data_IF_621564945664
#
_entry.id   IF_621564945664
#
_cell.length_a   1.000
_cell.length_b   1.000
_cell.length_c   1.000
_cell.angle_alpha   90.00
_cell.angle_beta   90.00
_cell.angle_gamma   90.00
#
_symmetry.space_group_name_H-M   'P 1'
#
loop_
_entity.id
_entity.type
_entity.pdbx_description
1 polymer ?
#
# COMPACT_ATOMS: atom_id res chain seq x y z
N UNK A 1 -5.73 -44.17 -18.72
CA UNK A 1 -5.24 -42.93 -18.45
C UNK A 1 -5.68 -41.36 -17.51
N UNK A 2 -5.76 -41.58 -16.62
CA UNK A 2 -6.03 -40.19 -16.02
C UNK A 2 -5.47 -39.16 -16.14
N UNK A 3 -5.60 -38.01 -17.04
CA UNK A 3 -4.92 -37.38 -16.62
C UNK A 3 -5.01 -36.47 -15.64
N UNK A 4 -3.95 -36.15 -14.98
CA UNK A 4 -3.66 -35.51 -13.54
C UNK A 4 -3.86 -33.72 -14.25
N UNK A 5 -4.67 -33.23 -13.90
CA UNK A 5 -5.06 -32.07 -13.40
C UNK A 5 -3.88 -31.33 -12.89
N UNK A 6 -2.74 -30.96 -13.22
CA UNK A 6 -1.90 -30.12 -12.20
C UNK A 6 -2.84 -29.36 -11.92
N UNK A 7 -2.98 -29.84 -10.25
CA UNK A 7 -3.70 -28.51 -9.16
C UNK A 7 -2.31 -27.50 -9.02
N UNK A 8 -2.38 -26.23 -9.68
CA UNK A 8 -1.52 -25.58 -9.70
C UNK A 8 -1.81 -24.81 -8.44
N UNK A 9 -1.36 -25.11 -7.59
CA UNK A 9 -1.25 -24.61 -5.57
C UNK A 9 -1.52 -23.18 -6.25
N UNK A 10 -2.16 -22.42 -6.15
CA UNK A 10 -2.67 -20.46 -6.45
C UNK A 10 -1.83 -19.97 -5.24
N UNK A 11 -0.85 -19.24 -6.10
CA UNK A 11 0.23 -18.62 -4.86
C UNK A 11 -0.25 -16.97 -4.97
N UNK A 12 -0.13 -16.62 -4.06
CA UNK A 12 -0.10 -15.25 -3.53
C UNK A 12 1.28 -14.50 -3.75
N UNK A 13 0.86 -13.17 -4.03
CA UNK A 13 1.97 -12.25 -4.33
C UNK A 13 2.04 -10.78 -3.60
N UNK A 14 3.22 -10.76 -2.79
CA UNK A 14 3.08 -8.96 -2.05
C UNK A 14 4.31 -8.70 -2.79
N UNK A 15 4.00 -7.80 -3.22
CA UNK A 15 5.30 -6.43 -3.51
C UNK A 15 5.43 -4.89 -2.78
N UNK A 16 6.79 -5.23 -3.15
CA UNK A 16 6.92 -3.53 -2.62
C UNK A 16 7.62 -2.90 -3.45
N UNK A 17 7.33 -1.03 -3.58
CA UNK A 17 8.19 -0.68 -4.41
C UNK A 17 8.32 0.99 -4.33
N UNK A 18 9.55 1.52 -3.69
CA UNK A 18 9.55 3.00 -3.50
C UNK A 18 9.55 3.77 -4.77
N UNK A 19 8.45 5.04 -4.86
CA UNK A 19 7.98 5.45 -6.43
C UNK A 19 8.77 6.70 -6.24
N UNK A 20 9.42 7.27 -5.28
CA UNK A 20 10.01 8.66 -5.34
C UNK A 20 8.90 9.96 -5.30
N UNK A 21 7.67 9.77 -5.82
CA UNK A 21 6.30 10.22 -5.75
C UNK A 21 5.24 9.92 -6.65
N UNK A 22 3.98 9.92 -6.28
CA UNK A 22 2.50 9.59 -6.41
C UNK A 22 1.69 10.86 -6.72
N UNK A 23 2.42 11.99 -6.54
CA UNK A 23 1.95 13.36 -6.69
C UNK A 23 1.30 13.49 -7.90
N UNK A 24 1.44 13.36 -9.02
CA UNK A 24 1.17 13.48 -10.46
C UNK A 24 0.36 12.13 -10.11
N UNK A 25 -1.37 12.72 -10.42
CA UNK A 25 -2.24 11.62 -10.88
C UNK A 25 -2.19 10.58 -11.51
N UNK A 26 -1.42 10.98 -13.07
CA UNK A 26 -0.83 10.07 -14.32
C UNK A 26 0.38 9.03 -13.66
N UNK A 27 0.81 9.10 -12.84
CA UNK A 27 1.81 8.07 -12.22
C UNK A 27 1.24 6.98 -11.20
N UNK A 28 -0.11 7.32 -10.47
CA UNK A 28 -0.73 6.11 -9.79
C UNK A 28 -1.33 4.82 -10.78
N UNK A 29 -1.59 5.83 -12.22
CA UNK A 29 -2.24 4.72 -13.28
C UNK A 29 -0.96 4.06 -13.79
N UNK A 30 0.20 4.59 -14.26
CA UNK A 30 1.36 3.65 -14.52
C UNK A 30 2.00 3.02 -13.68
N UNK A 31 1.37 3.08 -12.02
CA UNK A 31 2.07 2.05 -11.25
C UNK A 31 1.31 0.92 -11.32
N UNK A 32 -0.73 0.76 -10.94
CA UNK A 32 -1.41 0.60 -11.14
C UNK A 32 -1.44 -0.65 -12.62
N UNK A 33 -1.12 0.06 -13.67
CA UNK A 33 -1.12 -0.69 -15.46
C UNK A 33 0.41 -1.96 -15.21
N UNK A 34 1.06 -1.13 -14.60
CA UNK A 34 2.42 -1.96 -14.51
C UNK A 34 2.16 -3.07 -13.12
N UNK A 35 1.68 -3.13 -12.43
CA UNK A 35 1.10 -4.02 -11.61
C UNK A 35 0.27 -5.28 -11.58
N UNK A 36 -0.57 -4.88 -12.66
CA UNK A 36 -1.30 -5.94 -13.50
C UNK A 36 -0.61 -7.37 -14.13
N UNK A 37 0.29 -6.85 -14.84
CA UNK A 37 1.19 -8.02 -15.45
C UNK A 37 1.96 -8.52 -14.33
N UNK A 38 2.17 -7.96 -13.19
CA UNK A 38 2.63 -8.99 -11.65
C UNK A 38 1.52 -9.49 -10.97
N UNK A 39 -0.14 -9.32 -11.06
CA UNK A 39 -0.85 -9.85 -10.42
C UNK A 39 -0.37 -10.17 -9.15
N UNK A 40 -0.55 -8.96 -8.06
CA UNK A 40 -0.51 -9.31 -6.93
C UNK A 40 -1.53 -9.25 -6.35
N UNK A 41 -1.07 -9.72 -4.84
CA UNK A 41 -2.66 -9.54 -4.14
C UNK A 41 -2.31 -7.98 -3.53
N UNK A 42 -1.24 -7.54 -2.99
CA UNK A 42 -0.95 -6.30 -2.67
C UNK A 42 0.18 -6.10 -2.91
N UNK A 43 0.46 -4.42 -2.86
CA UNK A 43 1.97 -3.80 -3.32
C UNK A 43 1.64 -2.74 -2.40
N UNK A 44 2.95 -2.65 -1.68
CA UNK A 44 3.25 -1.63 -0.65
C UNK A 44 3.89 -0.56 -1.21
N UNK A 45 3.59 0.69 -0.88
CA UNK A 45 4.40 1.97 -1.74
C UNK A 45 4.83 3.17 -0.90
N UNK A 46 6.14 3.11 -1.01
CA UNK A 46 7.06 4.39 0.11
C UNK A 46 7.48 5.49 -1.08
N UNK A 47 7.35 6.72 -0.12
CA UNK A 47 7.75 7.89 -1.18
C UNK A 47 6.13 8.32 -1.88
N UNK A 48 5.31 8.00 -1.56
CA UNK A 48 3.56 8.67 -2.47
C UNK A 48 3.70 10.05 -2.32
N UNK A 49 4.36 10.68 -1.71
CA UNK A 49 4.21 12.23 -1.42
C UNK A 49 2.69 12.87 -1.18
N UNK A 50 1.83 11.91 -0.87
CA UNK A 50 0.80 12.46 -0.75
C UNK A 50 0.35 12.71 1.18
N UNK A 51 0.21 13.90 1.15
CA UNK A 51 -0.92 14.28 2.16
C UNK A 51 -1.70 13.67 3.16
N UNK A 52 -2.71 14.18 4.16
CA UNK A 52 -3.59 13.12 4.75
C UNK A 52 -3.78 11.78 4.91
N UNK A 53 -4.37 10.83 5.87
CA UNK A 53 -4.69 9.20 5.34
C UNK A 53 -6.09 9.28 5.17
N UNK A 54 -6.59 8.74 3.60
CA UNK A 54 -6.94 8.35 3.12
C UNK A 54 -7.59 7.08 2.49
N UNK A 55 -8.23 6.53 1.45
CA UNK A 55 -8.47 5.85 0.80
C UNK A 55 -8.84 6.21 -0.71
N UNK A 56 -8.31 5.44 -1.65
CA UNK A 56 -9.76 6.24 -3.44
C UNK A 56 -9.59 4.67 -3.91
N UNK A 57 -10.72 4.09 -4.60
CA UNK A 57 -10.69 3.42 -5.96
C UNK A 57 -10.34 4.00 -6.94
N UNK A 58 -9.29 3.08 -7.42
CA UNK A 58 -8.87 3.63 -9.08
C UNK A 58 -9.77 2.77 -9.53
N UNK A 59 -10.26 3.71 -10.87
CA UNK A 59 -11.22 2.94 -12.22
C UNK A 59 -10.81 1.61 -12.59
N UNK A 60 -9.34 0.99 -12.13
CA UNK A 60 -9.19 -0.18 -12.64
C UNK A 60 -9.71 -1.13 -12.04
N UNK A 61 -9.97 -0.49 -10.90
CA UNK A 61 -10.67 -1.60 -9.77
C UNK A 61 -9.75 -1.93 -8.45
N UNK A 62 -8.58 -1.62 -8.61
CA UNK A 62 -7.99 -1.39 -6.82
C UNK A 62 -8.08 -0.17 -6.29
N UNK A 63 -8.33 -0.56 -5.19
CA UNK A 63 -8.08 -0.16 -3.95
C UNK A 63 -6.99 0.23 -3.04
N UNK A 64 -6.65 1.93 -3.26
CA UNK A 64 -5.06 2.14 -2.54
C UNK A 64 -6.40 2.61 -1.06
N UNK A 65 -5.11 2.69 -0.18
CA UNK A 65 -4.79 3.19 1.00
C UNK A 65 -3.49 4.34 1.05
N UNK A 66 -3.75 4.61 1.65
CA UNK A 66 -3.11 5.56 2.11
C UNK A 66 -2.50 6.56 2.82
N UNK A 67 -1.37 7.17 3.86
CA UNK A 67 -1.36 7.63 4.80
C UNK A 67 0.05 8.31 4.43
N UNK A 68 -0.18 10.11 4.71
CA UNK A 68 0.77 11.13 4.38
C UNK A 68 0.85 11.65 5.56
N UNK A 69 1.66 13.07 6.16
CA UNK A 69 1.22 14.21 6.62
C UNK A 69 -0.12 14.54 6.99
N UNK A 70 -0.59 14.81 8.07
CA UNK A 70 -1.42 15.20 8.86
C UNK A 70 -1.94 16.15 8.29
N UNK A 71 -1.16 17.42 8.55
CA UNK A 71 -1.32 19.04 8.28
C UNK A 71 -1.55 19.47 6.51
N UNK A 72 -2.19 20.21 6.12
CA UNK A 72 -2.96 20.48 4.90
C UNK A 72 -1.60 20.98 4.20
N UNK A 73 -0.49 21.90 4.66
CA UNK A 73 0.27 22.41 4.30
C UNK A 73 1.49 22.12 4.36
N UNK A 74 1.54 20.91 4.86
CA UNK A 74 2.88 19.94 5.22
C UNK A 74 3.65 19.58 3.50
N UNK A 75 5.32 19.60 3.87
CA UNK A 75 6.31 19.20 2.73
C UNK A 75 5.56 17.80 2.01
N UNK A 76 5.52 17.84 0.93
CA UNK A 76 5.28 16.87 -0.04
C UNK A 76 6.41 15.83 0.24
N UNK A 77 6.28 15.21 1.19
CA UNK A 77 7.68 14.08 1.87
C UNK A 77 7.15 13.28 2.19
N UNK A 78 8.11 11.72 2.22
CA UNK A 78 7.53 10.76 2.95
C UNK A 78 5.82 10.13 2.54
N UNK A 79 5.28 9.66 3.38
CA UNK A 79 4.08 8.96 2.94
C UNK A 79 4.12 7.50 2.10
N UNK A 80 2.74 6.65 2.45
CA UNK A 80 3.09 5.16 2.19
C UNK A 80 1.43 4.80 1.66
N UNK A 81 1.57 4.24 0.83
CA UNK A 81 0.34 3.41 0.78
C UNK A 81 0.40 1.69 0.35
N UNK A 82 -0.71 1.32 0.58
CA UNK A 82 -0.93 -0.09 0.07
C UNK A 82 -2.37 0.26 -1.23
N UNK A 83 -1.66 -0.38 -2.51
CA UNK A 83 -2.62 -1.09 -3.40
C UNK A 83 -3.35 -2.38 -3.19
N UNK A 84 -4.19 -2.78 -3.02
CA UNK A 84 -4.82 -3.70 -3.13
C UNK A 84 -5.70 -4.26 -4.12
N UNK A 85 -5.66 -5.79 -4.47
CA UNK A 85 -6.47 -6.16 -6.06
C UNK A 85 -7.39 -6.56 -4.90
N UNK A 86 -8.46 -6.69 -6.11
CA UNK A 86 -10.05 -6.62 -5.60
C UNK A 86 -10.41 -8.25 -5.07
N UNK A 87 -9.58 -9.20 -4.39
CA UNK A 87 -9.52 -10.10 -3.73
C UNK A 87 -8.74 -9.70 -2.51
N UNK A 88 -7.94 -8.78 -2.27
CA UNK A 88 -7.23 -8.24 -1.25
C UNK A 88 -8.21 -7.37 -0.58
N UNK A 89 -9.52 -6.69 -1.68
CA UNK A 89 -10.07 -5.54 -0.69
C UNK A 89 -11.30 -6.43 -0.10
N UNK A 90 -11.57 -7.56 -0.84
CA UNK A 90 -13.14 -8.75 -0.45
C UNK A 90 -12.67 -9.11 0.81
N UNK A 91 -11.14 -9.34 1.21
CA UNK A 91 -10.33 -10.03 2.48
C UNK A 91 -10.43 -9.38 3.44
N UNK A 92 -10.35 -7.29 3.52
CA UNK A 92 -9.83 -6.50 3.81
C UNK A 92 -10.49 -6.99 5.52
N UNK A 93 -10.15 -7.18 6.34
CA UNK A 93 -11.01 -6.80 7.60
C UNK A 93 -11.21 -5.10 7.92
N UNK A 94 -9.62 -4.85 8.29
CA UNK A 94 -9.41 -3.17 9.06
C UNK A 94 -8.32 -2.66 8.25
N UNK A 95 -7.52 -1.30 8.28
CA UNK A 95 -6.70 -0.76 8.60
C UNK A 95 -6.48 0.88 9.09
N UNK A 96 -5.29 0.80 9.21
CA UNK A 96 -4.48 2.21 10.23
C UNK A 96 -3.57 2.71 9.65
N UNK A 97 -3.65 3.73 10.10
CA UNK A 97 -2.43 4.91 9.96
C UNK A 97 -1.57 5.10 11.19
N UNK A 98 -0.23 5.00 11.09
CA UNK A 98 0.47 5.50 12.14
C UNK A 98 1.12 6.46 11.66
N UNK A 99 0.84 7.53 11.22
CA UNK A 99 1.69 8.81 10.93
C UNK A 99 1.71 8.23 9.17
N UNK A 100 2.83 9.30 8.83
CA UNK A 100 3.57 9.02 7.49
C UNK A 100 3.79 8.59 6.92
N UNK A 101 4.74 7.28 7.66
CA UNK A 101 5.84 6.69 7.24
C UNK A 101 4.78 5.21 7.77
N UNK A 102 4.25 5.11 8.37
CA UNK A 102 3.83 3.19 8.65
C UNK A 102 2.18 3.17 8.38
N UNK A 103 1.54 2.25 7.50
CA UNK A 103 0.42 1.89 6.89
C UNK A 103 -0.24 0.71 7.38
N UNK A 104 -0.90 0.29 8.45
CA UNK A 104 -1.25 -1.42 9.06
C UNK A 104 -2.47 -1.64 8.10
N UNK A 105 -2.47 -2.84 7.36
CA UNK A 105 -4.04 -3.93 6.83
C UNK A 105 -3.76 -5.03 7.58
N UNK A 106 -4.99 -5.17 7.88
CA UNK A 106 -5.55 -7.16 8.26
C UNK A 106 -6.33 -7.33 7.21
N UNK A 107 -5.93 -8.83 6.71
CA UNK A 107 -6.82 -9.20 6.29
C UNK A 107 -7.57 -10.94 6.42
N UNK A 108 -8.23 -11.27 5.83
CA UNK A 108 -8.95 -12.77 5.95
C UNK A 108 -8.29 -13.54 5.34
N UNK A 109 -7.69 -14.75 5.95
CA UNK A 109 -7.16 -16.07 5.26
C UNK A 109 -7.88 -17.08 4.93
N UNK A 110 -7.73 -18.04 4.02
CA UNK A 110 -8.55 -19.43 3.99
C UNK A 110 -8.10 -20.08 4.96
N UNK A 111 -7.00 -19.86 5.83
CA UNK A 111 -6.79 -21.10 6.88
C UNK A 111 -7.41 -20.15 7.71
N UNK A 112 -8.14 -21.14 8.59
CA UNK A 112 -8.88 -20.69 9.88
C UNK A 112 -8.44 -20.28 11.12
N UNK A 113 -8.85 -19.17 11.86
CA UNK A 113 -7.87 -18.80 12.93
C UNK A 113 -6.88 -17.88 13.09
N UNK A 114 -6.78 -17.72 11.36
CA UNK A 114 -5.82 -16.96 11.15
C UNK A 114 -5.52 -15.98 10.27
N UNK A 115 -5.41 -14.77 10.37
CA UNK A 115 -5.49 -13.48 9.61
C UNK A 115 -4.33 -13.21 9.02
N UNK A 116 -4.18 -12.37 8.07
CA UNK A 116 -2.79 -11.81 7.92
C UNK A 116 -2.88 -10.40 8.09
N UNK A 117 -1.80 -9.53 8.73
CA UNK A 117 -1.31 -8.64 9.02
C UNK A 117 -0.23 -7.65 8.12
N UNK A 118 -0.42 -6.82 7.64
CA UNK A 118 0.63 -6.56 6.68
C UNK A 118 0.79 -4.86 6.84
N UNK A 119 2.08 -4.59 6.97
CA UNK A 119 2.67 -3.21 7.67
C UNK A 119 3.60 -2.95 6.71
N UNK A 120 3.14 -2.00 6.27
CA UNK A 120 4.55 -1.00 5.30
C UNK A 120 4.75 0.01 5.47
N UNK A 121 6.29 0.15 5.88
CA UNK A 121 7.02 0.98 6.21
C UNK A 121 7.57 1.94 5.22
N UNK A 122 7.85 3.52 5.56
CA UNK A 122 9.70 3.99 5.33
C UNK A 122 10.09 4.61 6.32
N UNK A 123 11.51 4.16 6.38
CA UNK A 123 12.05 4.38 7.50
C UNK A 123 13.23 5.77 6.88
N UNK A 124 13.32 6.10 8.42
CA UNK A 124 14.16 7.63 8.19
C UNK A 124 15.52 7.19 7.99
N UNK A 125 16.02 7.96 7.05
CA UNK A 125 17.14 7.94 6.04
C UNK A 125 18.44 7.76 7.38
N UNK A 126 19.79 7.14 7.02
CA UNK A 126 20.82 7.30 8.09
C UNK A 126 20.89 8.75 8.56
N UNK A 127 20.89 9.85 7.63
CA UNK A 127 21.45 11.60 7.95
C UNK A 127 19.99 12.08 8.99
N UNK A 128 18.95 11.04 9.42
CA UNK A 128 17.94 11.65 10.19
C UNK A 128 18.67 11.74 11.63
N UNK A 129 18.26 12.71 12.49
CA UNK A 129 18.36 12.31 13.50
C UNK A 129 17.89 10.97 14.81
N UNK A 130 18.78 10.79 15.67
CA UNK A 130 18.51 9.42 16.45
C UNK A 130 17.34 9.55 17.01
N UNK A 131 16.36 10.50 17.27
CA UNK A 131 15.62 10.92 18.21
C UNK A 131 13.85 10.29 17.04
N UNK A 132 14.64 11.17 16.13
CA UNK A 132 13.14 10.42 14.74
C UNK A 132 13.21 9.23 14.33
N UNK A 133 14.65 8.11 14.12
CA UNK A 133 14.80 6.89 13.98
C UNK A 133 14.28 6.45 15.17
N UNK A 134 14.60 6.68 16.73
CA UNK A 134 14.20 5.95 17.72
C UNK A 134 12.65 5.70 18.05
N UNK A 135 11.94 6.85 17.39
CA UNK A 135 10.59 7.18 17.37
C UNK A 135 10.16 6.62 16.46
N UNK A 136 10.90 6.32 15.37
CA UNK A 136 9.98 5.30 14.47
C UNK A 136 10.38 3.84 14.74
N UNK A 137 11.08 2.95 14.82
CA UNK A 137 11.61 2.07 15.65
C UNK A 137 10.56 1.58 16.82
N UNK A 138 10.12 2.92 17.79
CA UNK A 138 9.26 2.42 18.86
C UNK A 138 7.86 2.15 18.49
N UNK A 139 7.44 3.15 17.30
CA UNK A 139 6.43 2.59 17.08
C UNK A 139 6.23 1.76 16.66
N UNK A 140 7.26 0.88 15.26
CA UNK A 140 7.46 0.36 14.64
C UNK A 140 6.64 -1.20 15.72
N UNK A 141 8.09 -0.88 16.66
CA UNK A 141 7.59 -2.46 17.90
C UNK A 141 6.33 -2.25 18.31
N UNK A 142 5.18 -0.92 18.90
CA UNK A 142 4.46 -1.08 19.26
C UNK A 142 3.01 -2.06 18.44
N UNK A 143 3.25 -1.69 17.07
CA UNK A 143 2.19 -2.34 15.76
C UNK A 143 2.52 -3.85 15.57
N UNK A 144 4.03 -4.01 15.91
CA UNK A 144 3.86 -5.71 15.95
C UNK A 144 3.58 -6.35 16.68
N UNK A 145 4.00 -5.86 18.04
CA UNK A 145 3.54 -5.98 19.71
C UNK A 145 1.45 -6.55 19.51
N UNK A 146 1.10 -5.93 18.89
CA UNK A 146 -0.41 -5.89 18.43
C UNK A 146 -0.88 -6.71 17.78
N UNK A 147 -0.10 -7.50 16.69
CA UNK A 147 -0.40 -8.26 15.75
C UNK A 147 -0.22 -9.92 16.57
N UNK A 148 -1.25 -10.22 16.48
CA UNK A 148 -1.09 -11.84 17.38
C UNK A 148 -0.11 -12.85 16.32
N UNK A 149 0.81 -13.70 17.41
CA UNK A 149 1.89 -14.31 16.64
C UNK A 149 1.28 -15.31 16.17
N UNK A 150 0.03 -16.16 16.31
CA UNK A 150 -0.59 -16.73 15.49
C UNK A 150 -0.76 -16.73 13.84
N UNK A 151 -1.42 -15.32 14.05
CA UNK A 151 -1.52 -14.69 12.42
C UNK A 151 0.01 -14.46 11.59
N UNK A 152 -0.52 -14.19 10.43
CA UNK A 152 0.20 -14.08 9.58
C UNK A 152 0.72 -12.42 9.51
N UNK A 153 2.20 -12.45 9.62
CA UNK A 153 2.56 -10.15 10.28
C UNK A 153 3.66 -10.74 8.72
N UNK A 154 3.77 -9.63 7.86
CA UNK A 154 4.21 -9.52 7.03
C UNK A 154 4.75 -7.89 7.12
N UNK A 155 5.88 -7.33 7.17
CA UNK A 155 6.64 -6.46 6.94
C UNK A 155 7.38 -5.98 5.54
N UNK A 156 6.86 -4.68 4.93
CA UNK A 156 7.59 -4.24 3.97
C UNK A 156 7.75 -2.75 3.45
N UNK A 157 8.93 -2.53 3.19
CA UNK A 157 8.95 -1.27 3.11
C UNK A 157 10.29 -0.97 2.46
N UNK A 158 10.56 0.72 2.51
CA UNK A 158 11.71 1.09 2.25
C UNK A 158 12.17 1.07 3.72
N UNK A 159 13.28 0.27 4.34
CA UNK A 159 13.66 0.70 5.54
C UNK A 159 15.33 1.36 5.81
N UNK A 160 15.68 2.07 4.70
CA UNK A 160 17.21 2.33 4.65
C UNK A 160 17.97 1.76 5.02
N UNK A 161 18.22 0.50 5.79
CA UNK A 161 18.77 -0.29 6.48
C UNK A 161 19.76 -1.65 5.39
N UNK A 162 20.75 -1.56 5.19
CA UNK A 162 21.52 -3.07 4.97
C UNK A 162 22.12 -3.88 5.89
N UNK A 163 21.63 -4.84 5.96
CA UNK A 163 21.46 -6.27 6.62
C UNK A 163 22.97 -6.94 6.49
N UNK A 164 23.54 -6.87 5.40
CA UNK A 164 24.93 -7.38 4.55
C UNK A 164 24.76 -8.67 4.70
N UNK A 165 25.84 -9.15 4.81
CA UNK A 165 25.51 -11.41 4.15
C UNK A 165 26.08 -11.62 5.45
N UNK A 166 26.71 -10.66 6.43
CA UNK A 166 26.97 -11.43 8.38
C UNK A 166 25.55 -11.57 9.03
N UNK A 167 25.42 -12.99 9.14
CA UNK A 167 24.61 -13.33 9.65
C UNK A 167 24.78 -13.76 11.04
N UNK A 168 25.68 -13.70 11.78
CA UNK A 168 26.23 -13.99 13.41
C UNK A 168 26.29 -13.07 14.06
N UNK A 169 24.78 -14.09 15.37
CA UNK A 169 23.60 -13.90 16.20
C UNK A 169 22.48 -13.62 15.46
N UNK A 170 22.29 -13.51 14.39
CA UNK A 170 20.71 -13.51 13.42
C UNK A 170 20.51 -14.78 12.73
N UNK A 171 21.17 -16.04 12.79
CA UNK A 171 20.85 -16.69 12.00
C UNK A 171 19.73 -17.61 11.79
N UNK A 172 18.65 -17.23 13.26
CA UNK A 172 17.28 -17.65 13.15
C UNK A 172 16.34 -16.32 12.41
N UNK A 173 16.94 -15.42 11.81
CA UNK A 173 15.68 -14.46 10.63
C UNK A 173 16.89 -13.98 9.98
N UNK A 174 17.88 -13.99 10.13
CA UNK A 174 18.75 -13.57 8.20
C UNK A 174 19.54 -14.93 7.82
N UNK A 175 19.30 -15.26 6.61
CA UNK A 175 20.14 -16.12 5.53
C UNK A 175 21.34 -15.42 5.40
N UNK A 176 21.97 -16.36 4.55
CA UNK A 176 23.64 -15.91 4.51
C UNK A 176 23.56 -14.95 3.21
N UNK A 177 22.40 -15.17 2.38
CA UNK A 177 22.20 -13.96 1.14
C UNK A 177 22.25 -13.00 1.08
N UNK A 178 22.35 -12.05 2.01
CA UNK A 178 22.10 -10.60 2.16
C UNK A 178 23.28 -9.94 1.41
N UNK A 179 23.30 -8.98 0.91
CA UNK A 179 24.39 -7.59 0.24
C UNK A 179 24.84 -6.95 1.28
N UNK A 180 26.25 -6.60 0.62
CA UNK A 180 26.95 -5.80 1.22
C UNK A 180 27.39 -5.73 2.87
N UNK A 181 27.73 -4.54 3.26
CA UNK A 181 27.93 -4.28 4.74
C UNK A 181 26.82 -4.30 5.60
N UNK A 182 26.77 -4.34 6.77
CA UNK A 182 25.63 -3.68 7.70
C UNK A 182 26.34 -2.07 7.71
N UNK A 183 24.79 -1.27 7.94
CA UNK A 183 25.08 0.06 8.37
C UNK A 183 23.92 0.04 9.56
N UNK A 184 24.37 1.39 10.40
CA UNK A 184 23.72 1.49 11.34
C UNK A 184 21.83 1.23 11.70
N UNK A 185 21.38 1.74 10.55
CA UNK A 185 19.92 1.57 10.36
C UNK A 185 19.78 -0.12 10.09
N UNK A 186 20.56 -0.34 9.96
CA UNK A 186 20.81 -2.26 9.86
C UNK A 186 20.63 -2.92 10.57
N UNK A 187 22.14 -2.78 11.89
CA UNK A 187 21.51 -2.52 13.16
C UNK A 187 20.54 -2.70 13.75
N UNK A 188 20.04 -1.55 14.01
CA UNK A 188 18.39 -1.27 14.83
C UNK A 188 17.81 -1.88 14.27
N UNK A 189 17.41 -2.18 12.75
CA UNK A 189 16.57 -3.09 11.62
C UNK A 189 16.74 -4.36 12.30
N UNK A 190 17.98 -5.25 12.11
CA UNK A 190 18.38 -6.51 12.52
C UNK A 190 18.05 -6.45 13.90
N UNK A 191 18.02 -5.79 14.75
CA UNK A 191 17.82 -6.29 16.40
C UNK A 191 16.19 -6.21 16.39
N UNK A 192 15.82 -5.28 16.22
CA UNK A 192 14.38 -5.10 16.06
C UNK A 192 13.15 -6.28 15.58
N UNK A 193 13.68 -7.00 14.12
CA UNK A 193 13.77 -7.82 13.63
C UNK A 193 13.73 -9.10 14.57
N UNK A 194 15.13 -9.52 15.15
CA UNK A 194 15.86 -10.26 15.66
C UNK A 194 15.11 -10.67 16.81
N UNK A 195 14.57 -9.88 17.85
CA UNK A 195 13.61 -9.44 18.83
C UNK A 195 12.31 -10.16 18.26
N UNK A 196 11.60 -9.55 17.60
CA UNK A 196 9.98 -9.72 17.09
C UNK A 196 10.31 -11.65 16.39
N UNK A 197 11.18 -12.16 16.38
CA UNK A 197 11.38 -13.52 15.44
C UNK A 197 10.57 -13.24 14.33
N UNK A 198 11.16 -12.27 13.40
CA UNK A 198 10.64 -11.68 12.00
C UNK A 198 11.89 -12.02 10.89
N UNK A 199 11.85 -12.87 9.74
CA UNK A 199 12.60 -13.59 8.99
C UNK A 199 12.85 -12.79 7.74
N UNK A 200 14.09 -12.29 7.47
CA UNK A 200 13.86 -11.29 6.24
C UNK A 200 14.34 -12.14 4.70
N UNK A 201 13.24 -11.58 4.37
CA UNK A 201 13.20 -12.84 2.73
C UNK A 201 14.04 -12.21 1.93
N UNK A 202 15.18 -11.37 1.81
CA UNK A 202 15.75 -11.14 0.60
C UNK A 202 17.10 -11.10 1.08
N UNK A 203 17.43 -12.00 2.64
CA UNK A 203 18.73 -12.38 2.73
C UNK A 203 18.48 -14.25 2.59
N UNK A 204 17.55 -14.76 2.73
CA UNK A 204 16.91 -16.36 2.98
C UNK A 204 17.74 -16.85 1.15
N UNK A 205 17.02 -16.38 0.10
CA UNK A 205 17.41 -16.96 -1.11
C UNK A 205 18.36 -17.19 -1.41
N UNK A 206 19.21 -17.89 -2.07
CA UNK A 206 20.50 -17.70 -3.08
C UNK A 206 19.93 -17.07 -4.18
N UNK A 207 20.30 -15.49 -4.86
CA UNK A 207 20.12 -14.91 -6.29
C UNK A 207 21.45 -14.89 -6.71
N UNK A 208 21.47 -14.36 -7.57
CA UNK A 208 23.01 -13.09 -8.11
C UNK A 208 22.48 -11.55 -7.66
N UNK A 209 23.67 -11.59 -7.76
CA UNK A 209 23.13 -9.73 -7.15
C UNK A 209 22.24 -8.66 -8.11
N UNK A 210 22.05 -8.85 -9.42
CA UNK A 210 21.06 -8.21 -9.98
C UNK A 210 19.32 -8.72 -9.42
N UNK A 211 19.17 -9.47 -8.05
CA UNK A 211 17.94 -10.52 -8.16
C UNK A 211 18.25 -9.69 -6.28
N UNK A 212 19.21 -9.03 -6.09
CA UNK A 212 18.68 -8.54 -4.53
C UNK A 212 19.29 -7.61 -4.80
N UNK A 213 19.85 -6.99 -5.02
CA UNK A 213 20.01 -5.03 -5.07
C UNK A 213 18.14 -4.53 -5.43
N UNK A 214 17.86 -3.52 -4.55
CA UNK A 214 16.70 -3.12 -4.21
C UNK A 214 16.88 -1.52 -5.21
N UNK A 215 18.07 -0.78 -4.27
CA UNK A 215 18.35 0.66 -4.77
C UNK A 215 19.46 0.78 -5.63
N UNK A 216 19.72 1.45 -6.99
CA UNK A 216 20.85 2.12 -7.67
C UNK A 216 20.62 3.26 -7.58
N UNK A 217 21.96 4.22 -6.90
CA UNK A 217 22.15 5.31 -6.95
C UNK A 217 21.91 6.20 -8.15
N UNK A 218 21.76 7.52 -8.27
CA UNK A 218 21.79 8.55 -9.52
C UNK A 218 22.81 8.09 -10.83
N UNK A 219 23.58 8.47 -9.97
CA UNK A 219 25.14 8.16 -10.97
C UNK A 219 25.30 6.66 -11.46
N UNK A 220 24.72 6.04 -10.91
CA UNK A 220 24.28 4.39 -11.39
C UNK A 220 25.87 3.61 -10.92
N UNK A 221 26.47 3.80 -10.08
CA UNK A 221 27.97 3.16 -9.33
C UNK A 221 27.38 2.63 -8.19
N UNK A 222 26.64 2.97 -7.18
CA UNK A 222 26.53 2.49 -5.96
C UNK A 222 24.92 1.14 -5.99
N UNK A 223 25.18 0.36 -5.29
CA UNK A 223 24.07 -0.31 -5.48
C UNK A 223 23.58 -1.40 -4.11
N UNK A 224 22.96 -0.85 -3.56
CA UNK A 224 22.20 -1.52 -2.04
C UNK A 224 20.90 -1.81 -1.95
N UNK A 225 20.94 -3.01 -0.77
CA UNK A 225 19.98 -3.65 -0.73
C UNK A 225 19.28 -2.63 1.12
N UNK A 226 18.15 -2.43 0.40
CA UNK A 226 17.78 -1.38 1.45
C UNK A 226 15.89 -1.41 1.37
N UNK A 227 15.45 -1.97 0.55
CA UNK A 227 13.58 -2.77 0.33
C UNK A 227 13.79 -4.29 0.89
N UNK A 228 13.45 -4.40 1.65
CA UNK A 228 13.14 -5.52 2.54
C UNK A 228 11.80 -5.98 2.44
N UNK A 229 11.40 -7.08 2.77
CA UNK A 229 10.14 -7.98 2.50
C UNK A 229 10.28 -9.16 4.10
N UNK A 230 10.15 -8.83 4.94
CA UNK A 230 10.34 -9.85 6.27
C UNK A 230 8.47 -10.55 6.91
N UNK A 231 8.84 -11.51 7.40
CA UNK A 231 7.53 -12.62 7.58
C UNK A 231 7.97 -12.94 8.60
N UNK A 232 6.94 -13.35 9.72
CA UNK A 232 7.11 -14.58 10.86
C UNK A 232 7.76 -15.35 11.14
N UNK A 233 8.62 -15.76 11.95
CA UNK A 233 9.82 -17.23 11.81
C UNK A 233 8.52 -18.20 11.48
N UNK A 234 7.95 -18.64 12.24
CA UNK A 234 6.63 -19.35 12.41
C UNK A 234 6.42 -19.71 11.00
N UNK A 235 5.67 -18.94 10.27
CA UNK A 235 5.28 -19.07 9.21
C UNK A 235 6.02 -18.88 8.47
N UNK A 236 7.43 -18.42 7.97
CA UNK A 236 8.31 -18.59 6.80
C UNK A 236 8.19 -19.42 5.71
N UNK A 237 7.71 -20.70 6.30
CA UNK A 237 7.76 -21.33 5.20
C UNK A 237 6.91 -21.34 4.05
N UNK A 238 5.79 -20.41 4.57
CA UNK A 238 4.85 -19.53 3.65
C UNK A 238 5.62 -18.85 2.40
N UNK A 239 7.04 -17.97 2.43
CA UNK A 239 7.65 -17.44 1.54
C UNK A 239 8.15 -18.50 1.06
N UNK A 240 8.04 -18.44 -0.35
CA UNK A 240 8.71 -19.04 -1.54
C UNK A 240 9.91 -18.73 -2.27
N UNK A 241 9.55 -17.36 -2.45
CA UNK A 241 10.84 -16.42 -2.90
C UNK A 241 10.77 -14.95 -2.68
N UNK A 242 11.94 -14.42 -3.04
CA UNK A 242 11.85 -12.76 -2.63
C UNK A 242 12.75 -12.77 -3.36
N UNK A 243 12.58 -11.93 -4.36
CA UNK A 243 13.22 -10.91 -5.58
C UNK A 243 13.04 -9.98 -6.08
N UNK A 244 14.78 -9.08 -6.61
CA UNK A 244 13.96 -7.66 -7.54
C UNK A 244 13.76 -7.85 -9.00
N UNK A 245 12.74 -7.47 -9.63
CA UNK A 245 12.31 -7.44 -10.86
C UNK A 245 12.83 -6.40 -11.58
N UNK A 246 14.25 -5.96 -11.86
CA UNK A 246 14.91 -5.27 -12.76
C UNK A 246 14.00 -4.49 -14.24
N UNK A 247 13.22 -5.36 -14.57
CA UNK A 247 12.39 -5.04 -15.65
C UNK A 247 11.09 -4.61 -15.98
N UNK A 248 10.93 -4.27 -14.42
CA UNK A 248 9.55 -3.33 -14.37
C UNK A 248 10.25 -1.97 -14.28
N UNK A 249 9.54 -1.05 -14.59
CA UNK A 249 10.52 0.31 -14.46
C UNK A 249 8.90 1.55 -14.54
N UNK A 250 8.90 2.53 -13.87
CA UNK A 250 8.54 3.54 -13.43
C UNK A 250 9.44 4.96 -13.31
N UNK A 251 10.41 5.05 -13.56
CA UNK A 251 11.53 5.93 -13.20
C UNK A 251 11.60 6.40 -12.02
N UNK A 252 11.98 5.21 -11.02
CA UNK A 252 12.30 5.43 -9.79
C UNK A 252 13.86 4.61 -9.65
N UNK A 253 14.44 5.38 -9.07
CA UNK A 253 15.49 4.56 -8.51
C UNK A 253 15.78 3.26 -7.97
N UNK A 254 14.37 2.94 -6.86
CA UNK A 254 14.22 1.73 -6.76
C UNK A 254 13.71 0.76 -7.51
N UNK A 255 13.71 -0.44 -7.63
CA UNK A 255 13.14 -1.57 -8.54
C UNK A 255 11.90 -2.44 -7.42
N UNK A 256 11.52 -2.97 -8.31
CA UNK A 256 10.22 -3.72 -7.74
C UNK A 256 10.66 -4.57 -6.93
N UNK A 257 10.32 -5.06 -5.70
CA UNK A 257 10.57 -6.33 -5.10
C UNK A 257 9.75 -6.84 -4.55
N UNK A 258 9.43 -8.58 -5.31
CA UNK A 258 8.61 -9.20 -4.84
C UNK A 258 8.89 -10.68 -4.14
N UNK A 259 7.53 -10.92 -3.43
CA UNK A 259 7.24 -11.91 -2.65
C UNK A 259 6.46 -13.01 -3.29
N UNK A 260 6.69 -14.34 -3.30
CA UNK A 260 5.84 -14.92 -3.69
C UNK A 260 5.83 -16.16 -2.09
N UNK A 261 4.26 -16.27 -2.10
CA UNK A 261 4.04 -16.91 -0.98
C UNK A 261 2.89 -17.77 -1.33
N UNK A 262 2.79 -18.94 -0.20
CA UNK A 262 1.76 -20.15 -0.44
C UNK A 262 0.61 -19.61 0.28
N UNK A 263 0.16 -18.43 0.61
CA UNK A 263 -1.03 -17.97 0.96
C UNK A 263 -2.36 -17.85 0.11
N UNK A 264 -3.88 -17.95 0.59
CA UNK A 264 -4.87 -17.54 -0.07
C UNK A 264 -5.34 -16.54 0.26
N UNK A 265 -6.34 -15.57 0.72
CA UNK A 265 -7.01 -14.31 1.06
C UNK A 265 -8.53 -15.36 0.77
N UNK A 266 -9.60 -14.77 1.85
CA UNK A 266 -10.91 -15.22 1.93
C UNK A 266 -11.54 -13.76 2.10
N UNK A 267 -12.82 -13.77 1.23
CA UNK A 267 -13.52 -13.25 1.32
C UNK A 267 -14.21 -12.78 3.12
N UNK A 268 -14.28 -11.65 3.12
CA UNK A 268 -14.44 -11.12 4.60
C UNK A 268 -15.82 -10.52 4.41
N UNK A 269 -17.03 -11.31 4.91
CA UNK A 269 -18.38 -11.16 4.91
C UNK A 269 -18.56 -9.79 5.30
N UNK A 270 -18.37 -8.26 5.09
CA UNK A 270 -18.67 -7.24 6.20
C UNK A 270 -20.19 -7.14 5.89
N UNK A 271 -21.49 -7.45 6.80
CA UNK A 271 -22.87 -7.26 6.63
C UNK A 271 -22.93 -5.94 6.33
N UNK A 272 -23.51 -5.50 5.14
CA UNK A 272 -23.50 -4.54 4.44
C UNK A 272 -22.89 -2.87 4.86
N UNK A 273 -21.42 -3.25 4.06
CA UNK A 273 -21.14 -1.59 4.24
C UNK A 273 -21.55 -0.99 2.70
N UNK A 274 -22.47 -0.46 3.38
CA UNK A 274 -23.15 0.52 2.68
C UNK A 274 -22.41 1.67 2.01
N UNK A 275 -21.68 1.70 0.93
CA UNK A 275 -20.43 2.63 0.30
C UNK A 275 -21.33 4.03 0.31
N UNK A 276 -20.83 4.62 1.26
CA UNK A 276 -21.08 6.27 1.34
C UNK A 276 -20.70 7.06 0.48
N UNK A 277 -21.69 6.74 -0.28
CA UNK A 277 -21.59 7.89 -1.60
C UNK A 277 -21.76 9.32 -1.10
N UNK A 278 -20.54 9.92 -1.54
CA UNK A 278 -20.23 11.75 -1.08
C UNK A 278 -21.34 12.16 -1.52
N UNK A 279 -22.07 12.99 -0.99
CA UNK A 279 -22.89 14.11 -1.85
C UNK A 279 -22.28 15.02 -2.26
N UNK A 280 -22.53 15.68 -3.69
CA UNK A 280 -21.65 16.51 -3.84
C UNK A 280 -21.74 18.25 -3.51
N UNK A 281 -21.25 18.22 -1.94
CA UNK A 281 -21.43 19.31 -1.31
C UNK A 281 -20.61 20.64 -1.92
N UNK A 282 -20.29 20.51 -3.11
CA UNK A 282 -19.67 21.72 -4.07
C UNK A 282 -21.08 22.54 -4.47
N UNK A 283 -22.03 22.27 -4.42
CA UNK A 283 -23.17 22.45 -4.99
C UNK A 283 -23.32 23.48 -4.01
N UNK A 284 -23.20 23.18 -2.40
CA UNK A 284 -24.03 24.31 -1.84
C UNK A 284 -22.70 25.77 -1.70
N UNK A 285 -21.83 25.64 -2.59
CA UNK A 285 -21.14 27.13 -2.76
C UNK A 285 -22.16 27.71 -4.20
N UNK A 286 -22.52 27.41 -4.62
CA UNK A 286 -23.73 28.12 -5.33
C UNK A 286 -24.73 28.25 -4.53
N UNK A 287 -25.09 29.85 -5.02
CA UNK A 287 -26.28 30.33 -4.32
C UNK A 287 -27.96 29.98 -4.31
N UNK A 288 -27.89 29.38 -5.29
CA UNK A 288 -29.23 29.06 -6.02
C UNK A 288 -29.53 27.74 -5.58
N UNK A 289 -28.64 26.65 -5.07
CA UNK A 289 -28.57 25.37 -4.94
C UNK A 289 -28.85 25.51 -3.66
N UNK A 290 -28.25 26.32 -2.71
CA UNK A 290 -27.93 26.67 -1.38
C UNK A 290 -29.17 26.54 -1.41
N UNK A 291 -29.90 27.58 -1.34
CA UNK A 291 -31.08 28.19 -1.10
C UNK A 291 -32.28 27.18 -1.32
N UNK A 292 -32.77 26.55 -2.72
CA UNK A 292 -32.99 25.42 -2.77
C UNK A 292 -33.22 24.14 -1.97
N UNK A 293 -31.92 23.90 -1.13
CA UNK A 293 -31.48 23.11 -0.01
C UNK A 293 -32.04 23.62 1.09
N UNK A 294 -32.39 24.88 1.47
CA UNK A 294 -32.83 24.76 2.56
C UNK A 294 -34.40 25.18 2.33
N UNK A 295 -34.64 25.47 1.62
CA UNK A 295 -35.83 25.27 1.16
C UNK A 295 -36.52 23.93 1.39
N UNK A 296 -36.10 23.18 0.70
CA UNK A 296 -36.64 21.61 0.59
C UNK A 296 -36.09 20.71 1.81
N UNK A 297 -35.16 21.33 2.89
CA UNK A 297 -34.54 21.20 4.27
C UNK A 297 -36.07 21.24 5.13
N UNK A 298 -36.46 22.87 5.15
CA UNK A 298 -37.41 23.18 5.81
C UNK A 298 -38.75 22.65 6.07
N UNK A 299 -39.15 22.60 4.24
CA UNK A 299 -40.53 21.80 4.17
C UNK A 299 -40.19 20.52 4.74
N UNK A 300 -39.24 19.71 4.88
CA UNK A 300 -39.12 18.44 5.26
C UNK A 300 -39.27 17.94 6.84
N UNK A 301 -38.21 18.88 7.07
CA UNK A 301 -38.38 19.13 8.82
C UNK A 301 -39.76 19.49 9.13
N UNK A 302 -40.63 20.52 8.51
CA UNK A 302 -42.11 20.94 8.77
C UNK A 302 -43.03 19.78 8.97
N UNK A 303 -43.22 18.98 8.11
CA UNK A 303 -43.17 17.48 8.02
C UNK A 303 -43.26 16.25 8.95
N UNK A 304 -41.78 16.27 9.29
CA UNK A 304 -41.19 15.42 10.46
C UNK A 304 -41.98 15.97 12.02
N UNK A 305 -42.01 17.47 12.09
CA UNK A 305 -42.72 17.72 13.46
C UNK A 305 -43.70 17.50 13.76
N UNK A 306 -44.92 17.51 12.44
CA UNK A 306 -46.60 17.26 12.10
C UNK A 306 -46.24 15.66 12.94
N UNK A 307 -45.32 14.71 12.50
CA UNK A 307 -45.55 13.63 12.74
C UNK A 307 -44.83 13.61 13.71
N UNK A 308 -43.77 14.46 14.55
CA UNK A 308 -43.43 13.98 15.93
C UNK A 308 -44.35 14.36 16.98
N UNK A 309 -45.10 15.07 16.34
CA UNK A 309 -46.80 15.62 17.29
C UNK A 309 -47.97 14.31 17.75
N UNK A 310 -47.71 13.17 17.20
CA UNK A 310 -48.91 12.26 16.88
C UNK A 310 -48.33 11.16 18.24
N UNK A 311 -49.08 10.71 19.32
CA UNK A 311 -49.22 9.69 20.42
C UNK A 311 -48.38 8.60 19.88
N UNK A 312 -46.66 8.31 20.33
CA UNK A 312 -46.25 6.91 20.09
C UNK A 312 -44.96 6.91 19.90
N UNK A 313 -44.67 8.18 19.08
CA UNK A 313 -43.11 7.97 18.86
C UNK A 313 -41.60 7.73 19.93
N UNK A 314 -40.90 6.63 19.30
CA UNK A 314 -39.73 6.01 19.95
C UNK A 314 -38.34 7.33 19.82
N UNK A 315 -37.48 7.11 20.26
CA UNK A 315 -35.85 7.98 20.19
C UNK A 315 -35.61 7.27 18.94
N UNK A 316 -35.58 6.27 19.04
CA UNK A 316 -35.09 5.42 17.57
C UNK A 316 -35.78 6.00 16.33
N UNK A 317 -37.31 5.91 16.48
CA UNK A 317 -38.02 6.62 15.41
C UNK A 317 -37.62 8.00 15.23
N UNK A 318 -37.62 8.94 16.00
CA UNK A 318 -37.22 10.22 15.95
C UNK A 318 -35.61 10.22 15.34
N UNK A 319 -34.95 9.50 15.59
CA UNK A 319 -33.04 9.22 15.37
C UNK A 319 -33.80 9.11 13.03
N UNK A 320 -34.37 7.98 12.86
CA UNK A 320 -34.47 7.58 11.66
C UNK A 320 -35.17 8.61 10.91
N UNK A 321 -35.82 9.55 11.33
CA UNK A 321 -36.59 10.55 10.43
C UNK A 321 -35.68 12.01 10.40
N UNK A 322 -34.67 12.04 11.43
CA UNK A 322 -34.14 13.21 11.33
C UNK A 322 -33.23 13.08 10.16
N UNK A 323 -32.46 11.59 10.79
CA UNK A 323 -31.38 11.33 9.32
C UNK A 323 -32.24 11.21 8.06
N UNK A 324 -33.25 10.44 7.91
CA UNK A 324 -34.43 10.56 6.40
C UNK A 324 -34.46 12.31 6.36
N UNK A 325 -35.09 13.06 6.66
CA UNK A 325 -34.88 14.39 6.20
C UNK A 325 -33.54 15.08 5.30
N UNK A 326 -32.78 14.91 6.31
CA UNK A 326 -31.55 15.09 5.61
C UNK A 326 -30.99 14.64 4.25
N UNK A 327 -30.67 13.12 4.25
CA UNK A 327 -30.34 12.05 3.59
C UNK A 327 -30.83 11.98 2.42
N UNK A 328 -32.84 12.37 1.93
CA UNK A 328 -33.47 12.44 1.31
C UNK A 328 -32.97 14.24 1.08
N UNK A 329 -33.06 15.13 1.80
CA UNK A 329 -32.58 16.54 1.17
C UNK A 329 -31.51 16.39 0.16
N UNK A 330 -29.85 15.48 0.28
CA UNK A 330 -28.84 15.42 -0.23
C UNK A 330 -29.25 14.37 -1.58
N UNK A 331 -30.08 13.92 -1.18
CA UNK A 331 -29.96 13.25 -2.55
C UNK A 331 -31.02 14.02 -3.83
N UNK A 332 -32.27 15.25 -3.35
CA UNK A 332 -32.55 15.38 -4.22
C UNK A 332 -32.30 16.96 -4.68
N UNK A 333 -31.38 17.60 -3.89
CA UNK A 333 -30.67 19.07 -4.52
C UNK A 333 -29.26 18.43 -4.72
N UNK A 334 -28.58 17.73 -4.26
CA UNK A 334 -27.13 17.41 -4.05
C UNK A 334 -27.06 16.52 -5.15
N UNK A 335 -27.38 15.59 -5.25
CA UNK A 335 -27.15 14.60 -5.77
C UNK A 335 -25.55 13.32 -5.30
N UNK A 336 -25.77 12.53 -6.10
CA UNK A 336 -24.37 11.74 -5.72
C UNK A 336 -23.03 12.43 -6.80
N UNK A 337 -21.48 12.76 -6.22
CA UNK A 337 -20.84 12.82 -6.67
C UNK A 337 -20.62 12.25 -8.00
N UNK A 338 -20.90 12.49 -9.14
CA UNK A 338 -20.13 11.73 -10.46
C UNK A 338 -19.03 11.77 -11.23
N UNK A 339 -18.37 10.36 -11.23
CA UNK A 339 -16.84 9.94 -11.54
C UNK A 339 -17.05 9.91 -13.27
N UNK A 340 -16.39 10.99 -13.88
CA UNK A 340 -16.00 11.77 -15.19
C UNK A 340 -14.52 10.53 -15.76
N UNK A 341 -15.04 9.80 -16.37
CA UNK A 341 -14.03 8.86 -16.91
C UNK A 341 -13.58 9.97 -18.59
N UNK A 342 -12.22 9.88 -17.75
CA UNK A 342 -11.20 10.77 -18.78
C UNK A 342 -10.28 9.52 -19.10
N UNK A 343 -10.65 9.83 -20.45
CA UNK A 343 -8.78 8.59 -20.96
C UNK A 343 -7.65 9.67 -20.68
N UNK A 344 -6.74 9.35 -19.59
CA UNK A 344 -5.91 10.10 -19.13
C UNK A 344 -4.54 9.79 -19.73
N UNK A 345 -4.44 8.70 -20.19
CA UNK A 345 -2.96 8.37 -21.11
C UNK A 345 -3.09 8.40 -22.40
N UNK A 346 -2.68 9.41 -23.43
CA UNK A 346 -2.65 9.02 -24.61
C UNK A 346 -1.74 8.19 -24.93
N UNK A 347 -2.21 7.56 -26.41
CA UNK A 347 -1.24 6.85 -26.85
C UNK A 347 0.35 7.36 -26.99
N UNK A 348 0.55 8.55 -27.38
CA UNK A 348 2.29 8.76 -27.47
C UNK A 348 2.57 8.99 -25.99
N UNK A 349 1.77 9.12 -24.62
CA UNK A 349 2.14 8.53 -23.56
C UNK A 349 2.76 6.98 -22.89
N UNK A 350 1.75 5.92 -23.55
CA UNK A 350 2.23 4.84 -23.37
C UNK A 350 3.24 4.42 -24.39
N UNK A 351 3.59 4.94 -25.68
CA UNK A 351 4.80 4.88 -26.14
C UNK A 351 6.31 5.23 -26.19
N UNK A 352 6.19 6.48 -25.25
CA UNK A 352 7.37 7.20 -24.51
C UNK A 352 7.95 6.02 -22.79
N UNK A 353 6.41 5.28 -22.75
CA UNK A 353 6.86 4.59 -21.31
C UNK A 353 7.51 3.61 -22.18
N UNK A 354 7.10 3.19 -23.23
CA UNK A 354 7.75 1.71 -23.66
C UNK A 354 9.10 1.77 -24.34
N UNK A 355 9.27 3.00 -24.78
CA UNK A 355 10.62 3.46 -25.55
C UNK A 355 11.68 3.62 -23.89
N UNK A 356 11.31 3.83 -23.08
CA UNK A 356 12.00 4.16 -21.09
C UNK A 356 12.70 3.24 -21.06
N UNK A 357 11.28 1.85 -21.27
CA UNK A 357 11.45 0.26 -20.46
C UNK A 357 12.53 -0.11 -21.50
N UNK A 358 12.80 -0.13 -22.78
CA UNK A 358 13.49 -0.36 -23.94
C UNK A 358 14.96 -0.29 -23.62
N UNK A 359 15.18 1.13 -23.56
CA UNK A 359 16.17 1.81 -22.88
C UNK A 359 16.93 1.52 -21.64
N UNK A 360 15.96 0.78 -20.49
CA UNK A 360 16.28 0.53 -19.41
C UNK A 360 16.71 -1.03 -19.36
N UNK A 361 16.19 -1.36 -20.12
CA UNK A 361 16.18 -3.04 -20.91
C UNK A 361 17.92 -2.84 -21.48
N UNK A 362 18.16 -2.57 -22.23
CA UNK A 362 19.27 -2.08 -22.95
C UNK A 362 20.30 -1.85 -22.03
N UNK A 363 20.17 -0.69 -20.66
CA UNK A 363 21.30 -0.43 -19.93
C UNK A 363 21.35 -1.68 -19.19
N UNK A 364 20.07 -2.72 -18.78
CA UNK A 364 20.75 -3.52 -17.78
C UNK A 364 20.92 -4.66 -18.63
N UNK A 365 21.20 -4.73 -19.72
CA UNK A 365 22.62 -5.78 -20.60
C UNK A 365 23.89 -5.41 -20.80
N UNK A 366 23.95 -3.85 -20.69
CA UNK A 366 25.31 -3.44 -20.91
C UNK A 366 26.11 -3.88 -19.67
N UNK A 367 27.29 -4.10 -20.20
CA UNK A 367 28.44 -5.32 -19.41
C UNK A 367 29.32 -3.72 -18.83
N UNK A 368 29.80 -2.86 -19.76
CA UNK A 368 30.62 -1.96 -19.47
C UNK A 368 29.78 -0.61 -18.99
N UNK A 369 30.94 0.62 -18.22
CA UNK A 369 30.60 1.69 -18.13
C UNK A 369 30.05 2.50 -19.34
N UNK A 370 30.80 2.64 -20.16
CA UNK A 370 30.50 3.15 -21.47
C UNK A 370 29.55 2.70 -22.50
N UNK A 371 29.23 1.33 -22.13
CA UNK A 371 27.76 0.71 -23.21
C UNK A 371 26.57 1.20 -22.05
N UNK A 372 26.57 1.59 -20.94
CA UNK A 372 25.70 1.80 -19.93
C UNK A 372 25.21 3.63 -20.27
N UNK A 373 26.46 4.10 -20.45
CA UNK A 373 26.11 5.34 -20.72
C UNK A 373 25.88 6.07 -22.00
N UNK A 374 26.00 5.27 -23.16
CA UNK A 374 25.37 5.17 -24.06
C UNK A 374 24.12 4.64 -24.55
N UNK A 375 23.63 4.05 -23.20
CA UNK A 375 22.09 3.32 -23.76
C UNK A 375 20.96 4.29 -22.76
N UNK A 376 21.73 5.46 -22.11
CA UNK A 376 21.06 5.97 -21.18
C UNK A 376 20.80 7.76 -22.35
#
# INVERSE_FOLDING_TARGET
MGKAEFLRKSRGRCLFWNVRTMWQNERVFQIAARMRRYNPEMLGISETHWTQVGHKRLTTGELLLYSGHEEENAPHTQGVALMLSEQAQNALIGWESHGSRIIKASCKTKKEGISMNIIQCYAPTNDYNEDAKDQFYSRLQSIIEKCPTKDLTILMGDFNAKVGTDNTGYEDIMGRHGLGERNENGEKFANLFAFNKLAIGGTIFSYKRIHKTTWTSPDHTTQNQIDHICINKTLRRTMEDVRTKRGADIASDHHLLVAKMKLKLKKHWTTGRTLSQKFNTAFLRDTDKLNESKIVLSNRFQAFHDLLNGEGTTMESNWEGFKEAITSTCHEVLGHKKHHHKEWITVDTLDKIQERRDKKAAINTSRTRAEKAKAQ
#
